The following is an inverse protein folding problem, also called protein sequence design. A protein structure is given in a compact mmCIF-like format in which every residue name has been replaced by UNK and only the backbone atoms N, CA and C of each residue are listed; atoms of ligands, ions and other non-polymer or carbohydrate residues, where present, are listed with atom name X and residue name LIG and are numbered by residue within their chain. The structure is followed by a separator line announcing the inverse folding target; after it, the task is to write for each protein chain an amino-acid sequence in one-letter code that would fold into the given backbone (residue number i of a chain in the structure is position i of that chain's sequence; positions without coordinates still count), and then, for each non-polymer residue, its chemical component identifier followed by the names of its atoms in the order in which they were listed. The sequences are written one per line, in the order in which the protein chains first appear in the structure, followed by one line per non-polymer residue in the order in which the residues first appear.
data_IF_450512627688
#
_entry.id   IF_450512627688
#
_cell.length_a   1.000
_cell.length_b   1.000
_cell.length_c   1.000
_cell.angle_alpha   90.00
_cell.angle_beta   90.00
_cell.angle_gamma   90.00
#
_symmetry.space_group_name_H-M   'P 1'
#
loop_
_entity.id
_entity.type
_entity.pdbx_description
1 polymer ?
#
# COMPACT_ATOMS: atom_id res chain seq x y z
N UNK A 1 -7.92 -27.09 23.36
CA UNK A 1 -8.15 -25.34 23.93
C UNK A 1 -8.82 -25.16 22.42
N UNK A 2 -10.22 -24.76 22.19
CA UNK A 2 -10.39 -24.29 20.82
C UNK A 2 -9.49 -23.01 20.67
N UNK A 3 -9.62 -22.66 19.36
CA UNK A 3 -8.99 -21.81 18.71
C UNK A 3 -9.54 -20.50 19.15
N UNK A 4 -10.95 -20.15 19.09
CA UNK A 4 -11.50 -19.10 19.35
C UNK A 4 -11.58 -18.84 20.90
N UNK A 5 -11.15 -19.82 21.77
CA UNK A 5 -11.42 -19.99 23.31
C UNK A 5 -9.68 -18.98 23.43
N UNK A 6 -8.70 -19.49 22.94
CA UNK A 6 -7.37 -19.50 22.81
C UNK A 6 -6.90 -17.92 22.77
N UNK A 7 -7.47 -17.33 21.28
CA UNK A 7 -7.67 -16.41 21.05
C UNK A 7 -8.32 -15.31 21.93
N UNK A 8 -9.59 -15.20 22.61
CA UNK A 8 -10.18 -14.67 23.49
C UNK A 8 -9.21 -14.36 24.92
N UNK A 9 -8.87 -15.77 25.54
CA UNK A 9 -8.22 -15.84 26.63
C UNK A 9 -6.72 -14.88 26.06
N UNK A 10 -5.78 -15.45 25.14
CA UNK A 10 -4.60 -14.58 24.82
C UNK A 10 -4.71 -12.90 24.50
N UNK A 11 -6.42 -12.46 23.99
CA UNK A 11 -6.23 -10.71 23.78
C UNK A 11 -6.34 -10.22 25.54
N UNK A 12 -7.37 -11.09 26.23
CA UNK A 12 -7.95 -10.75 27.83
C UNK A 12 -6.13 -10.25 28.51
N UNK A 13 -5.27 -11.16 28.15
CA UNK A 13 -3.99 -10.95 28.70
C UNK A 13 -2.89 -10.44 28.40
N UNK A 14 -3.13 -10.55 26.84
CA UNK A 14 -2.07 -9.38 26.27
C UNK A 14 -2.35 -7.94 25.20
N UNK A 15 -3.75 -8.00 25.80
CA UNK A 15 -4.25 -6.99 25.09
C UNK A 15 -4.34 -6.72 23.59
N UNK A 16 -4.15 -7.55 22.79
CA UNK A 16 -4.11 -7.53 21.22
C UNK A 16 -4.05 -9.33 20.84
N UNK A 17 -4.64 -9.76 19.79
CA UNK A 17 -4.89 -10.62 19.16
C UNK A 17 -3.61 -11.41 19.14
N UNK A 18 -3.65 -13.15 19.22
CA UNK A 18 -2.45 -13.77 18.81
C UNK A 18 -1.67 -12.99 17.72
N UNK A 19 -2.23 -13.02 16.69
CA UNK A 19 -1.94 -12.52 15.04
C UNK A 19 -0.94 -11.28 14.78
N UNK A 20 -1.93 -10.55 16.17
CA UNK A 20 -1.32 -8.49 15.89
C UNK A 20 -0.19 -9.35 16.65
N UNK A 21 0.17 -9.78 18.16
CA UNK A 21 1.39 -10.04 18.32
C UNK A 21 2.70 -10.39 18.09
N UNK A 22 2.00 -11.92 17.31
CA UNK A 22 3.25 -12.60 16.33
C UNK A 22 3.59 -11.57 15.33
N UNK A 23 2.44 -10.94 14.73
CA UNK A 23 3.14 -9.45 13.62
C UNK A 23 4.33 -8.46 14.37
N UNK A 24 3.82 -7.94 15.79
CA UNK A 24 4.91 -7.13 16.00
C UNK A 24 5.85 -7.61 16.29
N UNK A 25 6.39 -8.80 16.60
CA UNK A 25 7.48 -9.71 16.75
C UNK A 25 8.25 -9.45 15.69
N UNK A 26 7.11 -10.08 14.89
CA UNK A 26 8.03 -10.41 13.15
C UNK A 26 8.55 -9.11 12.55
N UNK A 27 7.73 -8.01 12.82
CA UNK A 27 8.55 -7.03 12.56
C UNK A 27 9.36 -6.35 12.87
N UNK A 28 9.55 -6.21 14.55
CA UNK A 28 10.80 -6.26 15.11
C UNK A 28 11.76 -6.57 14.63
N UNK A 29 11.51 -8.16 14.36
CA UNK A 29 13.51 -9.49 14.52
C UNK A 29 13.52 -8.24 12.90
N UNK A 30 12.64 -8.20 11.87
CA UNK A 30 12.47 -8.23 10.36
C UNK A 30 13.57 -7.04 10.47
N UNK A 31 12.87 -5.67 11.12
CA UNK A 31 13.23 -4.29 11.42
C UNK A 31 14.82 -4.76 11.84
N UNK A 32 15.36 -5.24 12.65
CA UNK A 32 16.99 -5.77 13.34
C UNK A 32 17.19 -5.83 12.19
N UNK A 33 17.22 -7.01 11.52
CA UNK A 33 17.32 -7.60 10.12
C UNK A 33 18.03 -6.78 9.25
N UNK A 34 17.46 -5.88 9.23
CA UNK A 34 17.51 -4.80 7.57
C UNK A 34 17.91 -3.81 8.37
N UNK A 35 17.88 -3.36 9.57
CA UNK A 35 19.36 -2.04 9.97
C UNK A 35 20.69 -2.93 10.51
N UNK A 36 20.93 -4.27 10.25
CA UNK A 36 22.21 -4.81 10.38
C UNK A 36 22.52 -5.29 8.99
N UNK A 37 21.94 -5.01 8.14
CA UNK A 37 22.30 -4.86 6.59
C UNK A 37 21.75 -6.25 6.00
N UNK A 38 21.07 -7.11 6.59
CA UNK A 38 20.53 -8.39 5.73
C UNK A 38 19.46 -7.84 4.63
N UNK A 39 19.79 -8.62 3.54
CA UNK A 39 18.43 -8.45 2.45
C UNK A 39 17.32 -8.69 2.57
N UNK A 40 16.46 -8.20 1.92
CA UNK A 40 14.86 -7.97 2.02
C UNK A 40 14.70 -9.87 2.39
N UNK A 41 15.09 -10.77 1.64
CA UNK A 41 14.81 -12.04 1.34
C UNK A 41 14.91 -12.97 2.66
N UNK A 42 16.42 -12.69 3.09
CA UNK A 42 17.00 -12.83 4.20
C UNK A 42 16.38 -12.46 5.80
N UNK A 43 16.04 -11.06 5.61
CA UNK A 43 14.96 -10.57 6.82
C UNK A 43 13.99 -10.94 6.89
N UNK A 44 13.47 -11.65 5.52
CA UNK A 44 11.52 -11.94 5.44
C UNK A 44 11.82 -13.59 6.24
N UNK A 45 13.02 -14.41 6.62
CA UNK A 45 13.14 -15.47 6.66
C UNK A 45 13.56 -15.25 8.10
N UNK A 46 14.15 -14.20 8.93
CA UNK A 46 14.70 -14.06 10.13
C UNK A 46 12.96 -13.74 10.66
N UNK A 47 12.75 -13.35 10.04
CA UNK A 47 11.00 -12.52 10.76
C UNK A 47 10.47 -13.93 10.44
N UNK A 48 10.58 -15.13 10.20
CA UNK A 48 9.59 -16.11 10.45
C UNK A 48 8.63 -15.84 9.30
N UNK A 49 9.06 -15.56 8.10
CA UNK A 49 7.87 -14.93 6.89
C UNK A 49 8.12 -15.91 5.75
N UNK A 50 7.39 -16.04 4.81
CA UNK A 50 7.26 -17.03 3.89
C UNK A 50 7.86 -16.35 2.61
N UNK A 51 8.40 -14.99 2.59
CA UNK A 51 9.12 -14.47 1.81
C UNK A 51 8.89 -12.70 1.66
N UNK A 52 10.04 -12.00 0.73
CA UNK A 52 9.57 -10.33 0.89
C UNK A 52 8.20 -9.88 0.23
N UNK A 53 7.62 -10.49 -0.24
CA UNK A 53 5.77 -9.64 -0.85
C UNK A 53 5.46 -10.00 1.19
N UNK A 54 5.26 -10.90 1.84
CA UNK A 54 4.96 -11.06 3.84
C UNK A 54 5.35 -9.69 4.49
N UNK A 55 7.03 -9.84 4.05
CA UNK A 55 7.78 -8.94 4.66
C UNK A 55 7.01 -7.62 4.22
N UNK A 56 6.81 -6.91 2.96
CA UNK A 56 6.40 -5.77 2.85
C UNK A 56 4.74 -5.25 3.63
N UNK A 57 4.13 -6.61 3.53
CA UNK A 57 2.80 -6.55 4.10
C UNK A 57 3.32 -6.01 5.75
N UNK A 58 3.62 -6.59 6.29
CA UNK A 58 4.56 -6.54 7.71
C UNK A 58 4.48 -5.21 7.73
N UNK A 59 5.52 -4.11 7.09
CA UNK A 59 5.98 -2.97 7.21
C UNK A 59 4.74 -2.21 7.30
N UNK A 60 3.90 -2.34 6.24
CA UNK A 60 2.79 -1.56 5.92
C UNK A 60 2.02 -1.40 6.87
N UNK A 61 1.30 -2.77 7.74
CA UNK A 61 1.11 -2.95 8.80
C UNK A 61 0.84 -2.31 9.74
N UNK A 62 2.70 -1.84 10.89
CA UNK A 62 3.25 -1.44 12.07
C UNK A 62 3.38 0.08 11.45
N UNK A 63 3.87 0.03 10.64
CA UNK A 63 4.86 1.81 10.35
C UNK A 63 3.17 2.78 9.91
N UNK A 64 2.28 2.26 9.80
CA UNK A 64 0.74 2.95 9.48
C UNK A 64 0.23 4.09 10.67
N UNK A 65 0.00 5.11 10.15
CA UNK A 65 -0.47 6.11 10.91
C UNK A 65 -1.49 6.00 11.92
N UNK A 66 -1.65 6.87 12.90
CA UNK A 66 -2.69 6.43 13.79
C UNK A 66 -4.22 7.49 13.28
N UNK A 67 -5.20 6.61 13.93
CA UNK A 67 -6.94 7.24 13.21
C UNK A 67 -6.88 8.93 13.43
N UNK A 68 -6.12 8.86 14.72
CA UNK A 68 -6.07 10.51 15.05
C UNK A 68 -5.50 11.29 14.37
N UNK A 69 -3.78 10.70 13.67
CA UNK A 69 -3.26 11.79 12.83
C UNK A 69 -4.58 11.71 11.41
N UNK A 70 -5.11 10.59 10.80
CA UNK A 70 -5.93 10.89 9.18
C UNK A 70 -7.29 12.12 10.09
N UNK A 71 -7.52 11.90 11.15
CA UNK A 71 -8.77 13.03 11.59
C UNK A 71 -8.34 14.09 11.15
N UNK A 72 -7.27 14.60 11.11
CA UNK A 72 -6.13 15.91 11.44
C UNK A 72 -6.31 16.17 9.59
N UNK A 73 -6.60 15.75 8.90
CA UNK A 73 -6.28 16.12 7.58
C UNK A 73 -5.58 16.24 7.08
N UNK A 74 -3.90 15.70 7.59
CA UNK A 74 -2.90 16.10 7.37
C UNK A 74 -2.06 17.27 8.28
N UNK A 75 -3.18 17.88 9.26
CA UNK A 75 -2.66 18.86 10.08
C UNK A 75 -0.49 18.44 11.06
N UNK A 76 0.49 18.92 10.72
CA UNK A 76 1.41 18.68 11.30
C UNK A 76 2.23 17.18 10.66
N UNK A 77 1.57 17.37 9.22
CA UNK A 77 2.75 16.32 8.12
C UNK A 77 3.22 17.00 7.59
N UNK A 78 4.49 17.29 7.25
CA UNK A 78 5.58 17.29 6.59
C UNK A 78 5.82 16.40 5.05
N UNK A 79 5.23 17.16 3.92
CA UNK A 79 5.52 16.09 2.37
C UNK A 79 6.48 16.97 1.76
N UNK A 80 7.26 16.22 1.77
CA UNK A 80 8.15 16.48 -0.03
C UNK A 80 7.60 15.70 -1.25
N UNK A 81 7.27 16.61 -2.37
CA UNK A 81 6.45 16.20 -3.26
C UNK A 81 7.46 16.57 -4.74
N UNK A 82 6.98 15.87 -5.87
CA UNK A 82 7.59 16.06 -6.87
C UNK A 82 6.69 14.77 -8.41
N UNK A 83 7.13 15.61 -9.18
CA UNK A 83 6.77 14.96 -10.33
C UNK A 83 8.17 13.67 -11.23
N UNK A 84 7.95 12.67 -11.30
CA UNK A 84 8.97 11.76 -12.36
C UNK A 84 8.27 10.53 -13.75
N UNK A 85 9.26 10.41 -14.87
CA UNK A 85 8.33 9.58 -15.41
C UNK A 85 8.33 8.39 -15.34
N UNK A 86 7.45 7.89 -15.26
CA UNK A 86 7.41 5.84 -14.84
C UNK A 86 6.79 5.18 -16.74
N UNK A 87 7.34 4.10 -16.36
CA UNK A 87 6.70 2.88 -17.25
C UNK A 87 5.04 3.70 -17.86
N UNK A 88 4.27 3.95 -16.83
CA UNK A 88 2.75 4.21 -17.07
C UNK A 88 2.31 5.83 -17.45
N UNK A 89 3.24 6.79 -17.99
CA UNK A 89 3.07 7.97 -17.88
C UNK A 89 3.73 9.09 -17.00
N UNK A 90 3.50 9.84 -16.76
CA UNK A 90 4.17 10.75 -15.74
C UNK A 90 3.57 10.63 -14.22
N UNK A 91 3.98 10.85 -13.47
CA UNK A 91 3.62 10.13 -11.84
C UNK A 91 3.86 11.40 -10.59
N UNK A 92 3.10 11.78 -9.75
CA UNK A 92 3.16 12.54 -9.07
C UNK A 92 3.55 11.78 -7.33
N UNK A 93 4.74 12.14 -6.55
CA UNK A 93 5.12 11.25 -5.86
C UNK A 93 4.52 12.22 -4.33
N UNK A 94 4.41 11.98 -3.23
CA UNK A 94 4.03 12.29 -2.29
C UNK A 94 4.61 11.73 -1.19
N UNK A 95 5.94 12.08 -0.54
CA UNK A 95 7.12 11.29 0.63
C UNK A 95 6.78 12.17 1.58
N UNK A 96 6.64 11.10 2.81
CA UNK A 96 6.63 11.91 4.19
C UNK A 96 7.88 10.99 5.05
N UNK A 97 8.61 11.76 5.75
CA UNK A 97 9.68 11.53 6.74
C UNK A 97 9.30 10.05 6.87
N UNK A 98 8.57 9.39 6.68
CA UNK A 98 8.51 7.78 7.23
C UNK A 98 8.40 6.45 5.57
N UNK A 99 8.94 7.44 4.51
CA UNK A 99 8.22 6.92 3.35
C UNK A 99 7.22 7.40 2.27
N UNK A 100 6.81 6.45 1.63
CA UNK A 100 6.04 7.08 0.58
C UNK A 100 4.70 6.96 0.90
N UNK A 101 3.60 7.78 1.46
CA UNK A 101 2.28 8.26 1.10
C UNK A 101 1.77 8.23 -0.29
N UNK A 102 1.76 8.71 -1.10
CA UNK A 102 0.79 9.21 -2.60
C UNK A 102 2.09 8.80 -3.97
N UNK A 103 1.47 7.74 -4.66
CA UNK A 103 1.65 7.87 -5.85
C UNK A 103 0.70 8.11 -7.24
N UNK A 104 0.41 8.78 -7.72
CA UNK A 104 -0.89 9.57 -8.75
C UNK A 104 -0.19 9.47 -9.91
N UNK A 105 -1.24 8.89 -10.61
CA UNK A 105 -0.59 9.68 -12.34
C UNK A 105 -0.90 10.83 -12.69
N UNK A 106 -0.56 11.63 -13.44
CA UNK A 106 -1.00 13.37 -13.59
C UNK A 106 -0.84 13.40 -14.93
N UNK A 107 -1.40 12.74 -16.02
CA UNK A 107 -2.06 13.16 -16.94
C UNK A 107 -3.37 13.96 -17.33
N UNK A 108 -3.16 15.32 -18.15
CA UNK A 108 -1.97 15.65 -18.53
C UNK A 108 -1.22 16.69 -17.90
N UNK A 109 -1.65 16.67 -16.29
CA UNK A 109 -0.95 18.47 -15.64
C UNK A 109 -0.59 17.09 -14.31
N UNK A 110 0.29 17.72 -14.09
CA UNK A 110 1.14 17.21 -13.01
C UNK A 110 0.51 18.04 -11.91
N UNK A 111 0.55 19.22 -11.63
CA UNK A 111 -0.31 20.33 -10.73
C UNK A 111 -1.88 19.64 -10.74
N UNK A 112 -3.00 19.09 -11.95
CA UNK A 112 -4.05 18.84 -11.57
C UNK A 112 -3.64 16.97 -10.11
N UNK A 113 -2.69 16.53 -10.86
CA UNK A 113 -2.14 15.19 -10.34
C UNK A 113 -1.61 15.44 -8.74
N UNK A 114 -1.43 16.79 -8.78
CA UNK A 114 -0.78 17.31 -6.96
C UNK A 114 -1.88 17.69 -6.00
N UNK A 115 -2.46 18.53 -6.93
CA UNK A 115 -4.11 18.95 -6.48
C UNK A 115 -4.97 18.02 -6.23
N UNK A 116 -5.48 16.79 -6.69
CA UNK A 116 -5.74 15.57 -6.19
C UNK A 116 -5.61 15.00 -4.72
N UNK A 117 -3.87 15.11 -5.14
CA UNK A 117 -3.02 14.54 -3.40
C UNK A 117 -3.07 15.19 -2.72
N UNK A 118 -2.82 16.40 -2.72
CA UNK A 118 -3.14 18.13 -1.74
C UNK A 118 -5.02 18.06 -1.16
N UNK A 119 -5.73 17.79 -1.86
CA UNK A 119 -6.83 17.77 -1.59
C UNK A 119 -7.27 16.29 -0.41
N UNK A 120 -6.61 15.37 -0.04
CA UNK A 120 -6.61 14.36 0.80
C UNK A 120 -5.99 14.83 1.89
N UNK A 121 -4.94 16.00 1.85
CA UNK A 121 -3.87 15.93 3.26
C UNK A 121 -4.22 18.09 3.49
N UNK A 122 -5.21 18.75 3.20
CA UNK A 122 -5.38 20.05 2.77
C UNK A 122 -4.69 20.66 4.02
N UNK A 123 -4.71 20.30 5.11
CA UNK A 123 -3.89 20.86 6.18
C UNK A 123 -2.32 20.51 6.73
N UNK A 124 -1.60 19.66 5.70
CA UNK A 124 -0.18 19.52 5.52
C UNK A 124 0.42 20.76 4.86
N UNK A 125 1.89 20.47 5.35
CA UNK A 125 3.31 21.14 4.59
C UNK A 125 3.47 20.72 3.23
N UNK A 126 3.86 20.96 2.39
CA UNK A 126 4.42 20.37 1.36
C UNK A 126 5.52 21.51 0.36
N UNK A 127 6.58 20.59 0.42
CA UNK A 127 7.86 21.16 -0.03
C UNK A 127 7.41 20.67 -2.02
N UNK A 128 8.40 21.36 -2.44
CA UNK A 128 8.43 20.24 -4.27
C UNK A 128 9.69 20.16 -4.19
N UNK A 129 10.34 18.75 -4.90
CA UNK A 129 10.97 18.58 -4.84
C UNK A 129 11.46 17.57 -6.34
N UNK A 130 11.80 17.55 -7.42
CA UNK A 130 11.34 16.80 -8.27
C UNK A 130 12.85 15.39 -8.89
N UNK A 131 13.81 15.75 -7.97
CA UNK A 131 14.90 14.66 -7.80
C UNK A 131 14.24 13.78 -6.78
N UNK A 132 13.89 13.94 -5.59
CA UNK A 132 13.60 13.08 -4.64
C UNK A 132 12.54 12.24 -5.46
N UNK A 133 11.73 12.95 -6.39
CA UNK A 133 10.51 11.96 -6.72
C UNK A 133 11.40 11.31 -7.83
N UNK A 134 11.81 11.62 -8.98
CA UNK A 134 12.92 10.83 -9.41
C UNK A 134 13.45 9.41 -8.48
N UNK A 135 14.36 9.75 -7.80
CA UNK A 135 14.68 8.36 -7.29
C UNK A 135 13.78 7.77 -6.10
N UNK A 136 12.64 7.91 -5.97
CA UNK A 136 11.53 7.20 -5.20
C UNK A 136 11.03 6.08 -6.89
N UNK A 137 10.55 7.29 -8.21
CA UNK A 137 10.48 6.35 -9.50
C UNK A 137 11.39 5.02 -9.69
N UNK A 138 12.83 5.41 -9.80
CA UNK A 138 13.67 4.39 -9.99
C UNK A 138 13.67 3.13 -9.06
N UNK A 139 13.51 3.88 -7.60
CA UNK A 139 13.18 2.38 -6.62
C UNK A 139 11.72 1.68 -7.30
N UNK A 140 10.63 2.40 -6.95
CA UNK A 140 9.79 1.75 -7.34
C UNK A 140 9.32 1.01 -8.49
N UNK A 141 9.95 1.08 -9.81
CA UNK A 141 9.93 0.64 -10.65
C UNK A 141 11.35 0.19 -11.31
N UNK A 142 12.15 -0.27 -10.53
CA UNK A 142 13.02 -0.89 -10.77
C UNK A 142 12.78 -2.19 -11.31
N UNK A 143 13.78 -2.77 -12.05
CA UNK A 143 13.51 -4.37 -13.07
C UNK A 143 13.69 -5.45 -11.98
N UNK A 144 14.63 -5.24 -11.07
CA UNK A 144 15.21 -6.29 -9.93
C UNK A 144 14.81 -5.69 -8.72
N UNK A 145 14.16 -6.59 -8.05
CA UNK A 145 13.45 -6.53 -6.18
C UNK A 145 14.65 -5.66 -5.61
N UNK A 146 14.61 -4.59 -5.06
CA UNK A 146 15.42 -3.98 -4.63
C UNK A 146 15.16 -3.91 -2.63
N UNK A 147 15.55 -3.01 -2.05
CA UNK A 147 15.27 -2.78 -0.94
C UNK A 147 13.67 -2.41 -0.77
N UNK A 148 13.71 -2.84 0.23
CA UNK A 148 11.71 -2.83 0.82
C UNK A 148 11.84 -1.51 0.58
N UNK A 149 10.04 -0.80 0.29
CA UNK A 149 9.21 0.76 -0.18
C UNK A 149 8.94 0.94 0.93
N UNK A 150 9.42 1.40 1.70
CA UNK A 150 8.54 1.63 3.30
C UNK A 150 7.39 3.11 2.61
N UNK A 151 6.38 2.10 2.91
CA UNK A 151 4.73 3.15 2.83
C UNK A 151 4.43 4.31 3.94
N UNK A 152 4.25 5.21 4.00
CA UNK A 152 3.59 5.69 5.13
C UNK A 152 2.36 5.93 4.62
N UNK A 153 0.68 5.30 4.98
CA UNK A 153 -0.11 4.90 4.54
C UNK A 153 -1.32 6.06 5.71
N UNK A 154 -2.15 6.84 5.06
CA UNK A 154 -2.94 7.74 5.84
C UNK A 154 -4.74 7.52 5.63
N UNK A 155 -5.03 6.61 6.19
CA UNK A 155 -6.40 5.85 5.92
C UNK A 155 -7.11 5.25 7.10
N UNK A 156 -8.26 5.18 7.11
CA UNK A 156 -9.27 4.44 8.12
C UNK A 156 -8.64 3.25 8.44
N UNK A 157 -8.93 2.57 9.61
CA UNK A 157 -8.81 1.14 9.18
C UNK A 157 -9.19 0.51 8.32
N UNK A 158 -10.53 0.65 7.70
CA UNK A 158 -10.92 -0.19 7.02
C UNK A 158 -10.69 -0.49 5.78
N UNK A 159 -10.10 1.04 4.81
CA UNK A 159 -9.37 1.40 3.95
C UNK A 159 -7.60 0.63 3.86
N UNK A 160 -7.40 1.10 5.48
CA UNK A 160 -6.35 0.10 5.58
C UNK A 160 -6.28 -1.63 5.63
N UNK A 161 -7.36 -2.40 5.73
CA UNK A 161 -7.59 -3.45 5.80
C UNK A 161 -7.66 -3.92 4.45
N UNK A 162 -9.18 -3.20 3.42
CA UNK A 162 -8.34 -3.34 2.15
C UNK A 162 -7.49 -2.88 1.43
N UNK A 163 -6.73 -2.11 1.54
CA UNK A 163 -4.97 -2.04 1.10
C UNK A 163 -4.46 -3.38 1.19
N UNK A 164 -4.24 -3.79 2.57
CA UNK A 164 -3.44 -5.19 2.93
C UNK A 164 -4.03 -6.37 1.83
N UNK A 165 -5.35 -6.01 1.52
CA UNK A 165 -5.89 -7.73 0.90
C UNK A 165 -5.46 -7.25 -0.43
N UNK A 166 -5.25 -6.06 -1.14
CA UNK A 166 -4.61 -5.72 -2.30
C UNK A 166 -3.56 -6.32 -2.39
N UNK A 167 -2.29 -5.77 -1.70
CA UNK A 167 -1.11 -6.59 -1.36
C UNK A 167 -1.40 -7.75 -1.65
N UNK A 168 -1.99 -8.59 -1.38
CA UNK A 168 -1.81 -10.11 -1.61
C UNK A 168 -2.12 -10.48 -2.50
N UNK A 169 -2.35 -10.01 -3.78
CA UNK A 169 -2.81 -10.28 -5.22
C UNK A 169 -1.26 -10.37 -5.59
N UNK A 170 -0.95 -11.50 -6.33
CA UNK A 170 0.08 -12.05 -6.84
C UNK A 170 0.46 -11.32 -8.46
N UNK A 171 1.69 -10.47 -8.82
CA UNK A 171 2.05 -9.92 -9.85
C UNK A 171 1.35 -10.89 -10.75
N UNK A 172 0.74 -10.16 -11.98
CA UNK A 172 0.09 -10.92 -12.88
C UNK A 172 -1.15 -11.65 -12.90
N UNK A 173 -1.50 -11.77 -11.29
CA UNK A 173 -3.07 -12.20 -11.14
C UNK A 173 -3.90 -11.15 -11.36
N UNK A 174 -5.37 -11.65 -11.37
CA UNK A 174 -6.37 -10.66 -10.60
C UNK A 174 -7.40 -10.95 -9.75
N UNK A 175 -8.14 -9.97 -9.32
CA UNK A 175 -9.45 -10.78 -8.20
C UNK A 175 -10.37 -9.92 -8.96
N UNK A 176 -11.50 -10.00 -7.77
CA UNK A 176 -12.70 -9.17 -8.08
C UNK A 176 -13.04 -8.14 -6.90
N UNK A 177 -13.24 -7.30 -6.89
CA UNK A 177 -14.24 -6.49 -5.65
C UNK A 177 -15.45 -7.55 -4.85
N UNK A 178 -15.83 -8.69 -5.35
CA UNK A 178 -16.18 -9.58 -4.40
C UNK A 178 -15.52 -10.57 -3.21
N UNK A 179 -14.75 -10.95 -3.87
CA UNK A 179 -13.36 -11.96 -3.61
C UNK A 179 -12.41 -11.26 -2.30
N UNK A 180 -12.44 -9.63 -2.94
CA UNK A 180 -11.45 -9.03 -1.53
C UNK A 180 -12.70 -8.87 -0.37
N UNK A 181 -14.17 -8.52 -0.71
CA UNK A 181 -14.87 -8.32 0.45
C UNK A 181 -15.06 -9.65 1.47
N UNK A 182 -15.13 -10.96 0.61
CA UNK A 182 -15.00 -12.05 0.90
C UNK A 182 -13.47 -12.46 2.11
N UNK A 183 -12.80 -12.06 1.21
CA UNK A 183 -11.17 -11.79 2.16
C UNK A 183 -11.06 -10.88 3.54
N UNK A 184 -11.49 -9.82 3.33
CA UNK A 184 -12.04 -8.84 4.54
C UNK A 184 -12.78 -9.40 5.63
N UNK A 185 -13.53 -10.31 4.92
CA UNK A 185 -14.57 -10.45 6.18
C UNK A 185 -16.14 -9.62 5.86
N UNK A 186 -16.65 -9.28 4.85
CA UNK A 186 -17.62 -8.68 5.12
C UNK A 186 -18.28 -8.99 2.95
N UNK A 187 -18.28 -10.00 3.28
CA UNK A 187 -19.35 -10.41 1.86
C UNK A 187 -19.83 -9.70 1.13
N UNK A 188 -20.85 -8.58 1.99
CA UNK A 188 -22.06 -7.87 1.39
C UNK A 188 -21.45 -6.00 1.06
N UNK A 189 -19.75 -6.29 1.56
CA UNK A 189 -19.31 -5.04 1.22
C UNK A 189 -18.22 -4.77 -0.02
N UNK A 190 -19.20 -4.86 -1.04
CA UNK A 190 -18.09 -4.92 -2.21
C UNK A 190 -18.05 -3.34 -2.69
N UNK A 191 -19.19 -2.90 -2.87
CA UNK A 191 -19.29 -1.21 -2.70
C UNK A 191 -18.57 -0.25 -1.61
N UNK A 192 -18.50 -0.67 -0.48
CA UNK A 192 -17.51 0.03 0.31
C UNK A 192 -15.92 -0.27 0.12
N UNK A 193 -16.21 -1.93 -0.22
CA UNK A 193 -14.55 -2.29 -0.85
C UNK A 193 -14.11 -1.24 -1.97
N UNK A 194 -15.14 -1.15 -2.94
CA UNK A 194 -14.68 -0.51 -4.20
C UNK A 194 -14.53 1.08 -4.26
N UNK A 195 -15.05 1.45 -2.86
CA UNK A 195 -14.44 2.55 -2.50
C UNK A 195 -13.65 3.01 -2.16
N UNK A 196 -13.09 2.22 -0.94
CA UNK A 196 -11.52 2.01 -0.08
C UNK A 196 -10.55 1.70 -1.60
N UNK A 197 -10.40 0.60 -2.55
CA UNK A 197 -9.64 0.30 -3.76
C UNK A 197 -9.83 1.61 -4.54
N UNK A 198 -10.81 2.36 -4.51
CA UNK A 198 -11.07 3.84 -5.03
C UNK A 198 -10.05 4.60 -4.55
N UNK A 199 -9.63 4.64 -3.21
CA UNK A 199 -9.18 5.62 -2.05
C UNK A 199 -7.82 5.34 -2.35
N UNK A 200 -7.13 4.24 -3.00
CA UNK A 200 -5.89 3.65 -2.77
C UNK A 200 -4.61 5.20 -3.31
N UNK A 201 -4.43 5.67 -2.22
CA UNK A 201 -2.77 6.33 -2.02
C UNK A 201 -1.69 5.95 -3.13
N UNK A 202 -1.19 4.83 -3.03
CA UNK A 202 0.02 4.38 -4.12
C UNK A 202 -0.48 3.64 -4.47
N UNK A 203 -0.55 3.91 -5.90
CA UNK A 203 -0.76 3.14 -6.99
C UNK A 203 0.04 2.41 -7.65
N UNK A 204 0.17 1.52 -8.35
CA UNK A 204 1.16 0.33 -8.23
C UNK A 204 1.67 -0.46 -7.46
N UNK A 205 2.06 0.45 -6.45
CA UNK A 205 2.76 -0.78 -5.12
C UNK A 205 1.62 -1.30 -4.40
N UNK A 206 0.56 -0.25 -4.62
CA UNK A 206 -0.72 -1.00 -3.77
C UNK A 206 -2.07 -1.73 -5.28
N UNK A 207 -1.61 -3.06 -5.80
CA UNK A 207 -2.19 -3.52 -6.92
C UNK A 207 -3.57 -3.31 -6.77
N UNK A 208 -4.08 -1.98 -7.18
CA UNK A 208 -5.67 -1.37 -6.89
C UNK A 208 -5.91 -1.84 -8.64
N UNK A 209 -5.39 -2.06 -9.45
CA UNK A 209 -5.31 -2.41 -11.37
C UNK A 209 -5.18 -3.59 -11.49
N UNK A 210 -5.04 -4.99 -10.56
CA UNK A 210 -5.54 -6.32 -10.24
C UNK A 210 -6.86 -6.38 -10.00
N UNK A 211 -7.69 -5.72 -9.66
CA UNK A 211 -9.21 -5.63 -9.04
C UNK A 211 -9.95 -5.21 -10.57
N UNK A 212 -10.86 -6.19 -10.58
CA UNK A 212 -11.93 -6.47 -11.67
C UNK A 212 -13.38 -6.46 -11.36
N UNK A 213 -13.88 -5.88 -12.15
CA UNK A 213 -15.54 -6.05 -12.41
C UNK A 213 -15.66 -8.17 -12.49
N UNK A 214 -16.99 -8.19 -11.03
CA UNK A 214 -16.85 -9.39 -11.20
C UNK A 214 -17.66 -10.35 -12.73
N UNK A 215 -17.81 -9.62 -13.54
CA UNK A 215 -17.54 -10.27 -15.28
C UNK A 215 -16.39 -10.03 -16.01
N UNK A 216 -15.48 -9.66 -15.22
CA UNK A 216 -14.06 -9.51 -15.89
C UNK A 216 -13.99 -8.18 -16.62
N UNK A 217 -14.70 -7.46 -16.33
CA UNK A 217 -14.66 -6.05 -17.59
C UNK A 217 -13.37 -5.44 -16.46
N UNK A 218 -12.78 -4.60 -16.96
CA UNK A 218 -11.63 -3.41 -16.94
C UNK A 218 -12.37 -1.73 -16.59
N UNK A 219 -12.70 -1.95 -15.44
CA UNK A 219 -14.05 -0.75 -14.91
C UNK A 219 -13.56 -0.38 -14.02
N UNK A 220 -13.47 0.91 -13.30
CA UNK A 220 -13.23 1.71 -12.74
C UNK A 220 -12.20 2.26 -11.31
N UNK A 221 -11.03 2.68 -12.98
CA UNK A 221 -9.55 2.96 -12.30
C UNK A 221 -9.82 4.17 -12.25
N UNK A 222 -9.32 4.43 -11.25
CA UNK A 222 -8.99 6.54 -10.74
C UNK A 222 -8.23 6.74 -11.89
N UNK A 223 -7.03 6.28 -12.34
CA UNK A 223 -6.20 7.06 -13.44
C UNK A 223 -6.28 6.90 -14.47
N UNK A 224 -7.50 5.94 -14.98
CA UNK A 224 -8.13 5.79 -16.47
C UNK A 224 -7.53 3.75 -16.72
N UNK A 225 -8.46 3.91 -17.33
CA UNK A 225 -8.56 2.36 -18.07
C UNK A 225 -7.29 1.77 -18.75
N UNK A 226 -7.07 2.77 -19.74
CA UNK A 226 -6.27 2.39 -20.49
C UNK A 226 -5.01 2.28 -19.59
N UNK A 227 -4.13 3.15 -18.32
CA UNK A 227 -3.50 3.02 -17.84
C UNK A 227 -3.76 1.45 -17.09
N UNK A 228 -4.87 0.75 -16.67
CA UNK A 228 -4.96 -0.63 -15.90
C UNK A 228 -4.85 -1.29 -16.35
N UNK A 229 -5.20 -1.29 -17.92
CA UNK A 229 -4.72 -2.15 -19.03
C UNK A 229 -3.41 -2.38 -18.91
N UNK A 230 -2.60 -1.54 -19.50
CA UNK A 230 -0.98 -1.36 -19.99
C UNK A 230 -0.15 -1.70 -18.73
N UNK A 231 -0.79 -1.33 -17.41
CA UNK A 231 -0.41 -2.32 -16.07
C UNK A 231 -0.46 -3.59 -15.76
N UNK A 232 -1.39 -4.10 -16.36
CA UNK A 232 -1.88 -5.53 -16.15
C UNK A 232 -0.90 -6.60 -17.50
N UNK A 233 -0.95 -5.95 -18.50
CA UNK A 233 -0.23 -5.92 -19.53
C UNK A 233 1.49 -6.10 -19.36
N UNK A 234 1.85 -5.33 -18.48
CA UNK A 234 3.23 -5.38 -18.25
C UNK A 234 3.61 -6.13 -17.34
N UNK A 235 2.65 -6.54 -16.54
CA UNK A 235 2.79 -7.48 -15.52
C UNK A 235 2.91 -8.82 -16.09
N UNK A 236 1.84 -9.31 -17.10
CA UNK A 236 1.80 -10.51 -17.55
C UNK A 236 2.93 -10.96 -18.67
N UNK A 237 3.42 -9.68 -19.26
CA UNK A 237 4.77 -9.88 -20.21
C UNK A 237 6.33 -10.18 -19.15
N UNK A 238 6.26 -10.22 -17.80
CA UNK A 238 7.51 -10.42 -16.96
C UNK A 238 6.95 -11.66 -16.02
N UNK A 239 6.03 -12.04 -16.08
CA UNK A 239 5.42 -13.43 -15.05
C UNK A 239 5.71 -14.50 -15.69
#
# INVERSE_FOLDING_TARGET
LSPHHFQRVFTRWVGVSPKKYVGALAHGAARAALDGGACVLDASFEAGLSGPGRLHDLFIAHEAVTPGEARRRGAGLDFVWGSAPTPFGEAVFLIAPRGLSALAFADPDVEEGFADLKARYPAADYRRDDDIARQWAERVFAATPGEPIPLALYGTPWQRQVWRALLSIPAGATTTYKTIADVVGSAKASRAVGAAVGANPVSWLIPCHRVLASNGLLTGYHWGVDRKRAMLAYEAARG
#
